data_IF_648809239020
#
_entry.id   IF_648809239020
#
_cell.length_a   1.000
_cell.length_b   1.000
_cell.length_c   1.000
_cell.angle_alpha   90.00
_cell.angle_beta   90.00
_cell.angle_gamma   90.00
#
_symmetry.space_group_name_H-M   'P 1'
#
loop_
_entity.id
_entity.type
_entity.pdbx_description
1 polymer ?
#
# COMPACT_ATOMS: atom_id res chain seq x y z
N UNK A 1 -6.03 -17.42 -13.30
CA UNK A 1 -6.15 -15.83 -13.25
C UNK A 1 -4.92 -15.64 -14.51
N UNK A 2 -5.00 -14.81 -15.32
CA UNK A 2 -3.46 -14.65 -16.05
C UNK A 2 -2.70 -13.62 -15.68
N UNK A 3 -1.27 -13.54 -15.30
CA UNK A 3 -0.35 -12.29 -14.71
C UNK A 3 0.72 -12.58 -15.97
N UNK A 4 0.80 -11.40 -16.55
CA UNK A 4 1.28 -10.24 -17.21
C UNK A 4 2.77 -9.70 -16.98
N UNK A 5 3.87 -10.38 -17.52
CA UNK A 5 5.37 -9.79 -17.21
C UNK A 5 5.33 -8.69 -18.48
N UNK A 6 5.01 -7.32 -17.89
CA UNK A 6 5.49 -6.15 -18.16
C UNK A 6 6.63 -5.15 -18.38
N UNK A 7 7.06 -4.47 -19.20
CA UNK A 7 8.49 -3.79 -19.57
C UNK A 7 8.42 -2.88 -18.40
N UNK A 8 10.14 -3.24 -18.12
CA UNK A 8 10.14 -2.08 -16.66
C UNK A 8 9.74 -0.43 -17.10
N UNK A 9 9.64 0.35 -18.73
CA UNK A 9 9.10 1.31 -18.86
C UNK A 9 7.54 1.55 -18.43
N UNK A 10 6.77 0.52 -17.97
CA UNK A 10 5.74 0.55 -17.25
C UNK A 10 5.67 1.16 -16.45
N UNK A 11 6.22 1.44 -15.70
CA UNK A 11 5.66 1.27 -13.83
C UNK A 11 6.48 2.92 -13.92
N UNK A 12 6.27 3.67 -14.98
CA UNK A 12 6.48 5.43 -15.02
C UNK A 12 4.97 5.31 -15.40
N UNK A 13 4.41 4.23 -16.47
CA UNK A 13 3.00 4.72 -17.10
C UNK A 13 2.15 4.38 -15.71
N UNK A 14 2.16 2.87 -15.13
CA UNK A 14 1.38 3.30 -13.46
C UNK A 14 0.89 4.74 -13.26
N UNK A 15 1.73 5.43 -13.09
CA UNK A 15 1.95 6.50 -12.42
C UNK A 15 1.45 7.85 -12.98
N UNK A 16 1.59 7.85 -14.07
CA UNK A 16 0.79 8.93 -15.48
C UNK A 16 -0.55 8.45 -15.20
N UNK A 17 -0.83 7.03 -15.60
CA UNK A 17 -2.47 6.60 -15.80
C UNK A 17 -3.15 7.02 -14.36
N UNK A 18 -2.41 6.79 -13.01
CA UNK A 18 -2.80 7.16 -11.84
C UNK A 18 -3.22 8.83 -11.68
N UNK A 19 -2.48 8.95 -12.53
CA UNK A 19 -2.29 11.00 -12.52
C UNK A 19 -4.12 11.17 -13.23
N UNK A 20 -3.90 10.94 -14.53
CA UNK A 20 -4.93 10.80 -14.98
C UNK A 20 -6.35 10.77 -14.57
N UNK A 21 -5.99 9.61 -13.83
CA UNK A 21 -7.85 8.97 -13.06
C UNK A 21 -7.83 10.11 -12.04
N UNK A 22 -7.01 10.58 -11.43
CA UNK A 22 -6.92 11.33 -9.99
C UNK A 22 -7.55 12.73 -10.56
N UNK A 23 -7.35 13.23 -12.00
CA UNK A 23 -7.54 14.22 -12.75
C UNK A 23 -9.54 14.36 -12.86
N UNK A 24 -9.44 12.76 -12.88
CA UNK A 24 -11.58 13.32 -13.32
C UNK A 24 -12.05 13.65 -12.19
N UNK A 25 -11.34 13.50 -10.63
CA UNK A 25 -12.55 13.67 -9.61
C UNK A 25 -10.99 14.12 -8.21
N UNK A 26 -10.73 15.50 -8.63
CA UNK A 26 -9.71 15.41 -7.31
C UNK A 26 -10.16 15.12 -6.22
N UNK A 27 -11.13 16.04 -5.87
CA UNK A 27 -11.94 16.32 -4.85
C UNK A 27 -12.00 15.34 -3.95
N UNK A 28 -13.36 14.09 -4.37
CA UNK A 28 -13.66 12.72 -3.86
C UNK A 28 -12.32 12.23 -3.57
N UNK A 29 -11.45 12.04 -4.34
CA UNK A 29 -9.91 11.74 -3.57
C UNK A 29 -9.21 11.85 -2.61
N UNK A 30 -9.07 13.21 -2.61
CA UNK A 30 -8.46 14.14 -1.41
C UNK A 30 -9.87 13.79 0.02
N UNK A 31 -10.89 13.83 -0.11
CA UNK A 31 -11.78 13.37 0.31
C UNK A 31 -11.93 12.16 1.25
N UNK A 32 -12.00 11.14 0.12
CA UNK A 32 -11.32 9.63 1.08
C UNK A 32 -10.24 9.43 1.36
N UNK A 33 -9.19 10.43 1.28
CA UNK A 33 -8.12 10.08 1.74
C UNK A 33 -7.96 10.48 3.21
N UNK A 34 -8.50 11.93 2.97
CA UNK A 34 -9.35 12.60 4.48
C UNK A 34 -9.67 11.53 5.51
N UNK A 35 -10.43 11.31 4.95
CA UNK A 35 -11.39 10.46 5.79
C UNK A 35 -10.92 9.00 6.36
N UNK A 36 -9.58 8.82 5.57
CA UNK A 36 -8.91 7.25 5.77
C UNK A 36 -7.82 7.91 7.19
N UNK A 37 -7.33 9.16 6.67
CA UNK A 37 -6.73 9.96 7.84
C UNK A 37 -7.18 10.07 8.99
N UNK A 38 -8.46 10.26 8.91
CA UNK A 38 -9.69 10.70 10.62
C UNK A 38 -9.68 9.27 11.43
N UNK A 39 -9.94 8.14 10.05
CA UNK A 39 -10.04 7.04 10.91
C UNK A 39 -8.93 6.75 11.60
N UNK A 40 -7.25 6.37 10.91
CA UNK A 40 -5.81 6.40 11.34
C UNK A 40 -5.51 6.91 12.63
N UNK A 41 -6.06 8.83 12.61
CA UNK A 41 -6.16 9.38 13.79
C UNK A 41 -7.05 8.65 14.91
N UNK A 42 -8.51 8.41 14.48
CA UNK A 42 -8.99 7.91 15.38
C UNK A 42 -8.64 6.76 16.54
N UNK A 43 -8.06 5.41 15.55
CA UNK A 43 -7.45 4.47 15.99
C UNK A 43 -5.89 4.48 17.19
N UNK A 44 -5.51 5.48 16.20
CA UNK A 44 -4.23 6.16 17.14
C UNK A 44 -4.39 6.47 18.38
N UNK A 45 -5.17 7.28 18.65
CA UNK A 45 -6.18 7.45 20.43
C UNK A 45 -5.52 6.09 21.01
N UNK A 46 -6.12 4.75 20.24
CA UNK A 46 -6.70 3.82 21.27
C UNK A 46 -4.73 3.36 21.42
N UNK A 47 -4.12 3.29 22.87
CA UNK A 47 -3.02 2.84 22.68
C UNK A 47 -2.67 1.24 22.82
N UNK A 48 -1.60 0.78 22.14
CA UNK A 48 -1.84 -0.48 21.63
C UNK A 48 -2.64 -0.88 20.80
N UNK A 49 -3.84 -1.16 20.69
CA UNK A 49 -4.54 -1.75 20.28
C UNK A 49 -4.55 -1.02 18.55
N UNK A 50 -4.65 0.50 18.64
CA UNK A 50 -4.83 0.71 17.60
C UNK A 50 -4.35 0.44 16.50
N UNK A 51 -2.92 0.75 16.05
CA UNK A 51 -2.03 0.28 15.24
C UNK A 51 -2.35 -1.12 14.79
N UNK A 52 -2.93 -1.99 15.51
CA UNK A 52 -3.49 -3.41 15.44
C UNK A 52 -4.33 -3.81 14.35
N UNK A 53 -5.36 -2.71 14.78
CA UNK A 53 -6.34 -2.47 13.82
C UNK A 53 -6.60 -1.93 12.71
N UNK A 54 -5.74 -0.83 13.03
CA UNK A 54 -5.49 -0.35 11.38
C UNK A 54 -4.65 -1.27 10.42
N UNK A 55 -3.88 -2.37 10.80
CA UNK A 55 -3.58 -3.45 9.25
C UNK A 55 -4.71 -4.67 9.43
N UNK A 56 -5.39 -4.96 10.04
CA UNK A 56 -6.37 -5.85 10.35
C UNK A 56 -7.54 -4.95 8.94
N UNK A 57 -7.58 -3.60 9.38
CA UNK A 57 -9.12 -2.52 8.70
C UNK A 57 -8.11 -2.10 7.41
N UNK A 58 -6.81 -2.10 6.76
CA UNK A 58 -5.96 -2.02 5.58
C UNK A 58 -6.96 -2.31 4.74
N UNK A 59 -6.85 -3.97 4.62
CA UNK A 59 -7.29 -4.38 3.23
C UNK A 59 -8.39 -3.95 2.59
N UNK A 60 -9.67 -3.70 3.65
CA UNK A 60 -11.58 -3.53 3.43
C UNK A 60 -10.91 -2.35 3.27
N UNK A 61 -10.54 -1.45 3.40
CA UNK A 61 -10.55 0.45 3.15
C UNK A 61 -9.93 0.59 1.73
N UNK A 62 -8.73 -0.48 1.11
CA UNK A 62 -7.83 -0.52 0.24
C UNK A 62 -9.14 -0.75 -1.23
N UNK A 63 -9.56 -2.28 -0.60
CA UNK A 63 -10.41 -2.72 -1.31
C UNK A 63 -11.88 -1.59 -1.80
N UNK A 64 -12.31 -0.38 -0.80
CA UNK A 64 -13.43 0.12 -1.21
C UNK A 64 -12.79 1.53 -2.33
N UNK A 65 -11.44 1.59 -1.87
CA UNK A 65 -10.80 2.57 -3.20
C UNK A 65 -10.50 1.46 -4.31
N UNK A 66 -10.08 0.36 -4.52
CA UNK A 66 -9.79 -0.33 -5.58
C UNK A 66 -11.40 -0.26 -6.29
N UNK A 67 -12.32 -0.23 -5.63
CA UNK A 67 -13.50 -0.26 -5.96
C UNK A 67 -14.00 1.07 -6.94
N UNK A 68 -13.84 2.02 -5.92
CA UNK A 68 -13.81 3.67 -6.64
C UNK A 68 -12.99 3.68 -8.01
N UNK A 69 -11.92 3.36 -7.73
CA UNK A 69 -10.60 3.59 -9.09
C UNK A 69 -11.74 3.03 -10.20
N UNK A 70 -12.06 1.85 -9.54
CA UNK A 70 -12.85 0.93 -10.73
C UNK A 70 -14.25 1.64 -11.68
N UNK A 71 -14.78 2.23 -10.51
CA UNK A 71 -16.14 2.63 -11.10
C UNK A 71 -15.94 3.97 -11.75
N UNK A 72 -14.94 5.27 -11.11
CA UNK A 72 -14.41 6.06 -12.05
C UNK A 72 -13.86 6.29 -13.69
N UNK A 73 -13.14 5.25 -13.46
CA UNK A 73 -12.43 4.62 -14.92
C UNK A 73 -13.03 3.76 -15.67
N UNK A 74 -14.49 3.46 -15.13
CA UNK A 74 -15.46 2.57 -16.16
C UNK A 74 -16.27 4.16 -16.54
N UNK A 75 -16.11 5.16 -16.40
CA UNK A 75 -17.24 6.70 -16.23
C UNK A 75 -18.17 6.74 -15.04
N UNK A 76 -18.03 5.87 -14.35
CA UNK A 76 -19.24 5.88 -13.25
C UNK A 76 -18.97 7.05 -12.33
N UNK A 77 -20.00 7.52 -11.26
CA UNK A 77 -19.65 8.37 -9.92
C UNK A 77 -19.10 7.93 -8.95
N UNK A 78 -18.02 8.57 -8.13
CA UNK A 78 -17.67 7.71 -6.52
C UNK A 78 -18.42 9.02 -5.68
N UNK A 79 -18.82 8.21 -4.91
CA UNK A 79 -18.98 8.18 -3.94
C UNK A 79 -18.68 8.32 -2.02
N UNK A 80 -18.06 9.24 -1.52
CA UNK A 80 -18.21 8.29 -0.30
C UNK A 80 -18.16 7.33 0.58
N UNK A 81 -19.16 6.19 0.40
CA UNK A 81 -19.87 4.78 0.43
C UNK A 81 -18.96 3.79 0.22
N UNK A 82 -18.06 4.26 -1.15
CA UNK A 82 -17.36 3.40 -1.77
C UNK A 82 -16.26 2.41 -0.70
N UNK A 83 -15.87 3.73 0.21
CA UNK A 83 -14.67 3.51 1.14
C UNK A 83 -15.16 2.57 2.16
N UNK A 84 -16.16 2.04 2.15
CA UNK A 84 -16.67 0.98 3.12
C UNK A 84 -17.21 -0.32 2.42
N UNK A 85 -17.02 -0.16 1.09
CA UNK A 85 -17.45 -1.32 0.52
C UNK A 85 -17.10 -2.53 0.76
N UNK A 86 -15.69 -2.85 1.28
CA UNK A 86 -14.74 -3.62 1.57
C UNK A 86 -15.35 -4.29 3.31
N UNK A 87 -16.21 -3.81 3.42
CA UNK A 87 -17.00 -4.23 4.91
C UNK A 87 -18.21 -4.93 4.61
N UNK A 88 -18.44 -5.02 3.37
CA UNK A 88 -19.80 -5.04 2.73
C UNK A 88 -19.58 -6.64 1.65
N UNK A 89 -18.76 -6.71 1.29
CA UNK A 89 -18.30 -7.45 0.01
C UNK A 89 -17.22 -8.23 0.37
N UNK A 90 -17.02 -9.62 0.27
CA UNK A 90 -15.93 -10.61 0.09
C UNK A 90 -15.01 -9.94 1.47
N UNK A 91 -15.52 -9.34 2.97
CA UNK A 91 -15.37 -8.99 3.97
C UNK A 91 -14.05 -10.13 4.83
N UNK A 92 -14.81 -11.48 5.21
CA UNK A 92 -13.99 -12.63 5.19
C UNK A 92 -12.60 -12.52 4.46
N UNK A 93 -12.23 -12.76 3.24
CA UNK A 93 -11.28 -12.56 2.48
C UNK A 93 -10.18 -11.04 2.99
N UNK A 94 -11.27 -10.24 2.95
CA UNK A 94 -10.11 -9.09 3.18
C UNK A 94 -9.64 -9.30 4.63
N UNK A 95 -11.06 -9.62 5.48
CA UNK A 95 -9.71 -9.61 6.57
C UNK A 95 -9.22 -11.04 6.98
N UNK A 96 -9.08 -12.00 6.27
CA UNK A 96 -8.13 -13.11 5.77
C UNK A 96 -6.62 -11.95 5.36
N UNK A 97 -7.07 -11.54 5.05
CA UNK A 97 -5.49 -10.72 4.08
C UNK A 97 -4.87 -9.54 5.45
N UNK A 98 -5.98 -9.15 5.89
CA UNK A 98 -5.96 -7.95 7.04
C UNK A 98 -5.24 -9.22 8.35
N UNK A 99 -5.38 -9.80 8.69
CA UNK A 99 -4.78 -10.92 9.59
C UNK A 99 -3.61 -11.53 9.17
N UNK A 100 -3.55 -11.90 8.22
CA UNK A 100 -2.11 -12.08 7.74
C UNK A 100 -0.85 -11.17 7.82
N UNK A 101 -1.16 -9.70 7.30
CA UNK A 101 -0.43 -8.97 7.32
C UNK A 101 -0.12 -8.22 8.68
N UNK A 102 -1.29 -8.43 9.57
CA UNK A 102 -1.11 -7.81 11.07
C UNK A 102 0.02 -9.19 11.70
N UNK A 103 -1.02 -10.46 11.33
CA UNK A 103 0.59 -11.37 11.85
C UNK A 103 1.87 -11.30 11.40
N UNK A 104 2.17 -10.61 10.23
CA UNK A 104 3.39 -10.53 10.07
C UNK A 104 4.15 -9.52 10.26
N UNK A 105 3.45 -8.36 10.42
CA UNK A 105 3.93 -7.02 10.80
C UNK A 105 4.03 -7.33 12.10
N UNK A 106 3.82 -8.04 13.23
CA UNK A 106 3.55 -8.40 14.44
C UNK A 106 5.09 -9.46 14.37
N UNK A 107 5.62 -10.33 13.99
CA UNK A 107 6.70 -11.56 13.77
C UNK A 107 7.68 -10.47 13.25
N UNK A 108 7.60 -9.53 12.37
CA UNK A 108 9.11 -8.74 11.64
C UNK A 108 9.34 -7.80 12.86
N UNK A 109 8.11 -7.05 13.61
CA UNK A 109 8.74 -5.86 14.62
C UNK A 109 9.08 -6.93 15.82
N UNK A 110 8.48 -8.39 16.15
CA UNK A 110 9.63 -9.16 17.37
C UNK A 110 10.70 -9.32 16.54
N UNK A 111 11.34 -10.11 15.57
CA UNK A 111 12.52 -10.05 15.38
C UNK A 111 13.10 -8.67 15.39
N UNK A 112 12.54 -7.92 14.85
CA UNK A 112 13.97 -6.70 14.96
C UNK A 112 14.20 -6.20 16.61
N UNK A 113 13.15 -6.38 17.30
CA UNK A 113 13.36 -6.15 19.12
C UNK A 113 14.18 -7.46 19.34
N UNK A 114 14.37 -8.41 18.71
CA UNK A 114 15.01 -9.24 19.25
C UNK A 114 16.42 -9.04 18.89
N UNK A 115 16.82 -8.41 17.54
CA UNK A 115 17.99 -8.58 17.17
C UNK A 115 18.51 -7.26 17.32
N UNK A 116 17.51 -5.94 17.40
CA UNK A 116 17.56 -4.51 17.70
C UNK A 116 18.13 -4.13 19.26
N UNK A 117 17.56 -5.29 19.89
CA UNK A 117 17.92 -4.88 21.82
C UNK A 117 17.07 -3.70 22.34
N UNK A 118 16.94 -3.52 23.36
CA UNK A 118 16.63 -2.47 24.15
C UNK A 118 16.17 -1.23 23.89
N UNK A 119 17.44 -0.30 23.23
CA UNK A 119 17.84 0.59 22.32
C UNK A 119 16.48 0.60 21.47
N UNK A 120 16.48 -0.16 20.57
CA UNK A 120 15.85 -0.77 19.12
C UNK A 120 13.91 -0.38 19.90
N UNK A 121 14.09 -1.10 20.96
CA UNK A 121 12.30 -0.87 21.75
C UNK A 121 12.24 0.09 22.05
N UNK A 122 13.09 1.12 22.76
CA UNK A 122 13.29 2.26 22.47
C UNK A 122 12.80 3.57 21.59
N UNK A 123 13.74 3.11 20.53
CA UNK A 123 13.40 4.18 18.80
C UNK A 123 11.65 3.92 19.01
N UNK A 124 11.35 2.96 19.05
CA UNK A 124 10.53 2.53 18.64
C UNK A 124 8.83 3.24 18.90
N UNK A 125 9.00 3.88 20.68
CA UNK A 125 8.15 4.17 21.94
C UNK A 125 8.83 5.46 21.29
N UNK A 126 9.55 6.15 21.44
CA UNK A 126 9.59 7.57 21.82
C UNK A 126 10.27 8.39 20.41
N UNK A 127 10.42 7.45 19.49
CA UNK A 127 11.15 7.81 17.82
C UNK A 127 12.83 7.75 18.27
N UNK A 128 13.49 8.14 17.26
CA UNK A 128 14.67 8.09 17.05
C UNK A 128 15.29 9.15 17.85
N UNK A 129 15.04 10.75 17.31
CA UNK A 129 15.22 11.99 18.21
C UNK A 129 15.10 11.81 19.86
N UNK A 130 14.31 10.81 20.33
CA UNK A 130 13.70 10.48 21.68
C UNK A 130 14.97 9.97 22.60
N UNK A 131 16.01 9.39 21.95
CA UNK A 131 17.38 8.14 22.06
C UNK A 131 18.24 9.01 22.52
N UNK A 132 18.88 9.15 24.03
CA UNK A 132 19.89 9.76 24.13
C UNK A 132 21.47 9.78 23.05
N UNK A 133 21.96 10.24 22.12
CA UNK A 133 23.12 10.02 21.49
C UNK A 133 24.20 9.55 22.14
N UNK A 134 24.55 10.01 23.62
CA UNK A 134 25.30 8.95 24.11
C UNK A 134 25.27 7.43 24.28
N UNK A 135 24.59 6.88 24.15
CA UNK A 135 23.75 5.50 24.53
C UNK A 135 24.18 4.99 22.93
N UNK A 136 23.73 5.27 22.16
CA UNK A 136 24.37 4.76 20.64
C UNK A 136 26.05 4.53 20.85
N UNK A 137 26.28 3.54 20.95
CA UNK A 137 27.58 3.07 20.35
C UNK A 137 27.51 2.61 19.33
N UNK A 138 29.10 2.35 19.00
CA UNK A 138 28.85 2.03 17.15
C UNK A 138 28.48 0.21 17.41
N UNK A 139 28.43 -0.53 18.30
CA UNK A 139 27.84 -1.92 18.19
C UNK A 139 26.21 -1.88 18.44
N UNK A 140 25.81 -0.76 19.05
CA UNK A 140 24.23 -0.17 19.43
C UNK A 140 23.84 -0.23 17.85
N UNK A 141 24.59 0.95 17.49
CA UNK A 141 24.06 1.24 16.07
C UNK A 141 24.49 -0.14 14.68
N UNK A 142 25.04 -0.79 14.97
CA UNK A 142 25.43 -1.96 14.12
C UNK A 142 24.04 -2.53 14.07
N UNK A 143 23.73 -3.01 15.69
CA UNK A 143 22.70 -4.05 15.68
C UNK A 143 21.52 -3.37 15.72
N UNK A 144 20.87 -2.18 15.55
CA UNK A 144 19.98 -1.35 14.99
C UNK A 144 19.39 -1.50 13.44
N UNK A 145 21.05 -1.13 12.85
CA UNK A 145 21.07 -1.42 11.13
C UNK A 145 20.86 -3.01 10.86
N UNK A 146 21.13 -3.90 11.69
CA UNK A 146 20.97 -4.97 11.79
C UNK A 146 19.34 -5.92 11.78
N UNK A 147 18.40 -5.45 12.63
CA UNK A 147 17.49 -5.08 12.86
C UNK A 147 16.46 -4.59 11.87
N UNK A 148 17.07 -3.31 11.25
CA UNK A 148 16.26 -2.28 10.53
C UNK A 148 16.49 -3.27 8.85
N UNK A 149 17.68 -3.71 8.27
CA UNK A 149 17.68 -4.30 7.62
C UNK A 149 17.00 -6.13 7.35
N UNK A 150 17.44 -6.92 8.20
CA UNK A 150 16.75 -8.14 8.35
C UNK A 150 14.66 -7.70 8.13
N UNK A 151 14.18 -6.47 9.10
CA UNK A 151 13.09 -6.30 8.88
C UNK A 151 12.44 -5.64 7.93
N UNK A 152 13.62 -4.55 6.88
CA UNK A 152 13.18 -4.81 5.36
C UNK A 152 13.15 -5.87 4.47
N UNK A 153 14.10 -6.75 4.87
CA UNK A 153 14.23 -8.35 3.83
C UNK A 153 12.57 -8.85 4.03
N UNK A 154 12.57 -8.86 5.14
CA UNK A 154 11.39 -10.08 5.54
C UNK A 154 9.87 -9.05 5.25
N UNK A 155 9.57 -7.51 5.34
CA UNK A 155 8.92 -7.09 4.81
C UNK A 155 8.45 -7.06 3.48
N UNK A 156 9.35 -6.70 2.67
CA UNK A 156 9.25 -7.38 1.17
C UNK A 156 8.24 -8.82 0.60
N UNK A 157 8.41 -9.64 1.29
CA UNK A 157 7.53 -10.68 0.63
C UNK A 157 6.55 -10.49 1.20
N UNK A 158 6.22 -9.71 2.68
CA UNK A 158 5.07 -9.46 3.19
C UNK A 158 4.12 -8.25 2.09
N UNK A 159 4.36 -7.30 1.97
CA UNK A 159 3.95 -6.09 0.99
C UNK A 159 3.97 -7.20 -0.33
N UNK A 160 4.50 -7.81 -1.14
CA UNK A 160 4.59 -8.37 -2.37
C UNK A 160 3.06 -9.36 -2.28
N UNK A 161 3.18 -9.96 -1.20
CA UNK A 161 1.71 -10.74 -0.76
C UNK A 161 0.34 -9.99 -0.91
N UNK A 162 0.83 -8.74 -0.28
CA UNK A 162 -0.77 -7.61 0.40
C UNK A 162 -0.97 -6.87 -0.86
N UNK A 163 0.40 -6.29 -1.49
CA UNK A 163 0.52 -4.99 -2.54
C UNK A 163 -1.07 -5.17 -3.35
N UNK A 164 -1.14 -6.20 -3.92
CA UNK A 164 -2.80 -6.37 -4.96
C UNK A 164 -3.95 -7.13 -4.47
N UNK A 165 -3.91 -7.83 -3.35
CA UNK A 165 -4.30 -8.73 -2.34
C UNK A 165 -5.86 -7.95 -1.94
N UNK A 166 -6.00 -6.65 -1.95
CA UNK A 166 -7.35 -5.99 -1.79
C UNK A 166 -7.94 -5.96 -3.21
N UNK A 167 -7.25 -5.19 -4.11
CA UNK A 167 -7.69 -5.48 -5.53
C UNK A 167 -8.09 -6.67 -6.53
N UNK A 168 -7.76 -7.48 -5.78
CA UNK A 168 -7.78 -9.42 -6.40
C UNK A 168 -8.89 -9.35 -5.55
N UNK A 169 -9.32 -9.35 -4.18
CA UNK A 169 -10.32 -9.59 -3.96
C UNK A 169 -11.82 -9.32 -4.08
N UNK A 170 -11.29 -7.93 -3.90
CA UNK A 170 -13.04 -7.31 -4.47
C UNK A 170 -13.16 -6.98 -5.69
N UNK A 171 -12.50 -7.21 -6.54
CA UNK A 171 -12.61 -6.78 -8.25
C UNK A 171 -12.54 -7.91 -9.04
N UNK A 172 -11.63 -9.08 -8.60
CA UNK A 172 -11.90 -10.37 -9.54
C UNK A 172 -12.95 -12.01 -8.13
N UNK A 173 -13.16 -11.53 -6.97
CA UNK A 173 -13.41 -11.99 -6.29
C UNK A 173 -12.48 -13.43 -5.60
N UNK A 174 -11.17 -13.31 -5.40
CA UNK A 174 -10.48 -14.02 -5.29
C UNK A 174 -9.98 -14.64 -3.98
N UNK A 175 -10.17 -15.64 -3.40
CA UNK A 175 -9.93 -15.99 -2.12
C UNK A 175 -8.69 -15.77 -1.27
N UNK A 176 -8.91 -15.28 0.19
CA UNK A 176 -7.88 -14.07 0.65
C UNK A 176 -6.17 -14.84 0.47
N UNK A 177 -6.01 -16.10 0.50
CA UNK A 177 -5.10 -16.71 0.54
C UNK A 177 -4.37 -16.89 -0.69
N UNK A 178 -5.65 -16.95 -2.07
CA UNK A 178 -5.37 -17.22 -3.14
C UNK A 178 -5.11 -15.83 -3.53
N UNK A 179 -5.67 -14.76 -3.57
CA UNK A 179 -5.23 -13.57 -4.01
C UNK A 179 -3.85 -13.03 -3.55
N UNK A 180 -3.42 -13.59 -1.95
CA UNK A 180 -2.13 -13.58 -1.53
C UNK A 180 -1.01 -13.74 -2.54
N UNK A 181 -1.22 -15.23 -3.07
CA UNK A 181 -0.61 -16.49 -3.85
C UNK A 181 -0.32 -15.38 -5.44
N UNK A 182 -1.55 -15.16 -5.86
CA UNK A 182 -1.46 -14.29 -7.06
C UNK A 182 -0.65 -13.06 -7.04
N UNK A 183 -0.55 -12.55 -5.96
CA UNK A 183 0.00 -10.74 -5.89
C UNK A 183 1.50 -10.96 -5.85
N UNK A 184 1.50 -12.17 -5.17
CA UNK A 184 2.96 -12.14 -4.96
C UNK A 184 3.91 -12.84 -5.94
N UNK A 185 3.36 -13.82 -6.90
CA UNK A 185 3.75 -14.15 -8.27
C UNK A 185 3.35 -13.01 -8.99
N UNK A 186 2.58 -12.29 -9.36
CA UNK A 186 2.88 -10.61 -10.13
C UNK A 186 3.99 -9.69 -9.58
N UNK A 187 4.52 -9.33 -8.40
CA UNK A 187 5.31 -8.92 -8.15
C UNK A 187 6.50 -9.56 -8.39
N UNK A 188 7.06 -10.61 -8.17
CA UNK A 188 7.89 -11.48 -8.82
C UNK A 188 8.17 -11.32 -10.17
N UNK A 189 7.61 -11.57 -11.07
CA UNK A 189 6.90 -11.44 -12.37
C UNK A 189 7.58 -10.26 -12.96
N UNK A 190 7.13 -8.90 -12.25
CA UNK A 190 7.42 -7.40 -12.51
C UNK A 190 8.09 -6.98 -11.69
N UNK A 191 8.76 -7.68 -11.24
CA UNK A 191 10.42 -6.79 -10.73
C UNK A 191 10.71 -5.18 -10.71
N UNK A 192 11.08 -5.38 -12.78
CA UNK A 192 11.58 -4.19 -12.93
C UNK A 192 10.74 -3.06 -13.58
N UNK A 193 9.63 -3.42 -13.76
CA UNK A 193 8.71 -2.29 -13.71
C UNK A 193 8.21 -1.77 -12.21
N UNK A 194 8.68 -2.25 -11.11
CA UNK A 194 8.16 -2.36 -9.83
C UNK A 194 9.48 -1.39 -9.68
N UNK A 195 10.66 -1.52 -9.60
CA UNK A 195 11.93 -0.76 -9.39
C UNK A 195 11.83 0.96 -10.09
N UNK A 196 11.21 0.52 -11.12
CA UNK A 196 11.38 2.05 -12.36
C UNK A 196 10.10 2.76 -11.41
N UNK A 197 8.93 1.97 -11.21
CA UNK A 197 7.99 2.86 -10.04
C UNK A 197 7.93 3.23 -9.01
N UNK A 198 9.13 2.64 -7.94
CA UNK A 198 9.60 2.85 -6.35
C UNK A 198 10.54 4.23 -6.99
N UNK A 199 11.63 3.93 -7.73
CA UNK A 199 12.68 5.20 -8.11
C UNK A 199 11.62 6.64 -8.56
N UNK A 200 10.52 6.80 -9.44
CA UNK A 200 9.89 7.88 -9.80
C UNK A 200 9.03 8.11 -8.59
N UNK A 201 8.31 7.40 -8.16
CA UNK A 201 7.45 7.62 -6.91
C UNK A 201 8.62 8.11 -5.55
N UNK A 202 9.54 7.37 -5.00
CA UNK A 202 10.31 8.11 -4.33
C UNK A 202 11.30 9.61 -4.63
N UNK A 203 11.22 10.19 -6.32
CA UNK A 203 11.48 11.67 -6.88
C UNK A 203 10.17 12.39 -6.43
N UNK A 204 8.83 11.68 -7.12
CA UNK A 204 7.52 12.74 -6.88
C UNK A 204 7.76 12.89 -4.69
N UNK A 205 7.83 12.03 -4.23
CA UNK A 205 7.22 11.81 -2.77
C UNK A 205 8.39 13.00 -2.39
N UNK A 206 9.40 12.98 -2.83
CA UNK A 206 10.90 14.03 -2.18
C UNK A 206 10.44 15.48 -2.47
N UNK A 207 9.55 15.65 -4.16
CA UNK A 207 8.81 16.78 -4.51
C UNK A 207 7.62 17.08 -4.03
N UNK A 208 7.00 16.19 -3.83
CA UNK A 208 5.64 16.82 -2.98
C UNK A 208 6.30 16.84 -1.32
N UNK A 209 7.26 16.69 -1.14
CA UNK A 209 7.31 17.40 0.21
C UNK A 209 8.15 18.73 0.66
N UNK A 210 8.54 18.98 -0.73
CA UNK A 210 8.95 20.22 -0.57
C UNK A 210 8.41 21.39 0.28
N UNK A 211 6.91 21.71 -1.10
CA UNK A 211 5.98 22.65 -0.23
C UNK A 211 5.47 22.26 1.02
N UNK A 212 6.34 22.28 2.21
CA UNK A 212 6.15 21.68 3.16
C UNK A 212 5.17 21.16 3.63
N UNK A 213 5.08 19.96 2.67
CA UNK A 213 4.40 18.48 2.86
C UNK A 213 3.21 18.75 2.21
N UNK A 214 2.50 19.93 1.74
CA UNK A 214 1.27 20.58 1.08
C UNK A 214 1.15 19.90 -0.35
N UNK A 215 1.87 19.48 -0.94
CA UNK A 215 2.31 17.94 -2.56
C UNK A 215 1.28 16.98 -1.50
N UNK A 216 1.65 16.67 -1.02
CA UNK A 216 1.53 15.32 -0.05
C UNK A 216 -0.29 14.87 0.03
N UNK A 217 -0.90 15.79 -0.08
CA UNK A 217 -2.01 15.82 0.01
C UNK A 217 -2.60 15.49 -1.72
N UNK A 218 -2.48 15.65 -2.87
CA UNK A 218 -1.83 14.98 -4.42
C UNK A 218 -1.55 13.97 -3.97
N UNK A 219 -0.34 13.56 -3.59
CA UNK A 219 0.70 12.60 -4.01
C UNK A 219 -0.15 11.52 -3.59
N UNK A 220 -0.60 11.25 -1.98
CA UNK A 220 -1.11 10.24 -1.68
C UNK A 220 -2.13 9.47 -2.32
N UNK A 221 -3.32 10.01 -3.02
CA UNK A 221 -4.45 9.61 -3.63
C UNK A 221 -3.56 9.12 -4.99
N UNK A 222 -2.64 9.76 -5.67
CA UNK A 222 -2.04 8.87 -6.83
C UNK A 222 -1.31 7.90 -6.46
N UNK A 223 -0.78 7.55 -5.67
CA UNK A 223 -0.31 6.91 -5.12
C UNK A 223 -1.11 5.19 -4.67
N UNK A 224 -2.10 5.71 -3.98
CA UNK A 224 -2.87 4.46 -3.89
C UNK A 224 -3.53 4.20 -5.54
N UNK A 225 -4.24 5.33 -5.84
CA UNK A 225 -4.54 4.89 -7.44
C UNK A 225 -3.58 4.11 -8.22
N UNK A 226 -1.90 4.27 -8.00
CA UNK A 226 -1.01 3.37 -8.96
C UNK A 226 -1.35 2.06 -8.78
N UNK A 227 -1.85 1.65 -7.25
CA UNK A 227 -2.05 0.23 -7.18
C UNK A 227 -3.18 -0.26 -7.84
N UNK A 228 -4.56 0.59 -8.38
CA UNK A 228 -5.30 -0.34 -9.64
C UNK A 228 -4.65 0.47 -10.83
N UNK A 229 -3.92 1.50 -11.05
CA UNK A 229 -3.51 1.51 -12.50
C UNK A 229 -2.28 -0.27 -12.98
N UNK A 230 -1.69 -0.23 -11.94
CA UNK A 230 -0.54 -1.26 -11.72
C UNK A 230 -1.15 -2.70 -12.33
N UNK A 231 -2.62 -2.86 -10.96
CA UNK A 231 -2.75 -4.13 -11.08
C UNK A 231 -4.38 -4.18 -12.31
N UNK A 232 -4.57 -3.17 -13.20
CA UNK A 232 -5.36 -3.28 -14.52
C UNK A 232 -4.01 -3.79 -15.44
N UNK A 233 -3.05 -3.59 -15.45
CA UNK A 233 -1.90 -3.96 -16.24
C UNK A 233 -1.40 -5.13 -16.37
N UNK A 234 -1.07 -5.34 -15.17
CA UNK A 234 -0.55 -6.79 -15.06
C UNK A 234 -1.72 -7.96 -15.13
N UNK A 235 -2.82 -7.81 -14.37
CA UNK A 235 -3.72 -8.74 -14.14
C UNK A 235 -4.52 -8.84 -15.86
N UNK A 236 -4.81 -7.45 -16.12
CA UNK A 236 -5.37 -7.61 -17.31
C UNK A 236 -6.83 -7.27 -17.98
N UNK A 237 -7.67 -6.49 -17.11
CA UNK A 237 -8.64 -6.12 -17.19
C UNK A 237 -8.76 -5.64 -18.89
N UNK A 238 -8.56 -6.34 -20.26
CA UNK A 238 -8.17 -5.71 -20.99
C UNK A 238 -9.18 -4.54 -21.57
N UNK A 239 -8.66 -3.30 -22.19
CA UNK A 239 -9.66 -2.39 -22.52
C UNK A 239 -10.19 -3.14 -23.90
N UNK A 240 -11.13 -3.18 -23.66
CA UNK A 240 -11.88 -3.25 -25.31
C UNK A 240 -11.15 -2.63 -26.30
N UNK A 241 -11.08 -3.83 -27.33
CA UNK A 241 -10.58 -2.94 -28.41
C UNK A 241 -11.51 -1.97 -28.80
N UNK A 242 -10.01 -0.59 -28.80
CA UNK A 242 -10.41 0.77 -29.42
C UNK A 242 -11.19 0.05 -30.90
N UNK A 243 -12.40 -0.03 -31.57
CA UNK A 243 -13.32 -0.51 -32.33
C UNK A 243 -12.11 -0.17 -33.78
N UNK A 244 -11.83 -1.03 -34.49
CA UNK A 244 -11.38 -0.66 -35.76
C UNK A 244 -12.39 -0.05 -36.20
N UNK A 245 -12.68 1.19 -36.86
CA UNK A 245 -13.08 2.16 -37.64
C UNK A 245 -12.23 2.16 -39.21
N UNK A 246 -12.93 0.97 -39.63
CA UNK A 246 -12.13 1.17 -41.56
C UNK A 246 -12.29 2.09 -42.18
#
# INVERSE_FOLDING_TARGET
MIIHSVPAGRGWKWIVAAFNLFKKNPVIWIVLHLILVLIGVGLSILPVIGPYLLYLLTPLLLAGLMTAAKDLDTGQDIEIAHLFRGFRVNTSHLITVGGVYLVGQVVISGVMIMLGGPEFQQALKVGVEGIDPATITPEVASRILMAVLVGMALFIPLAMATWFSPALVILDSRSGFAAMGDSARACLGNMRPFLTYGVFSLLLLIAASIPFGIGLVLWVPVMVLTMYTSYRDIFAIAATPERATA
#
